data_IF_974091971148
#
_entry.id   IF_974091971148
#
_cell.length_a   1.000
_cell.length_b   1.000
_cell.length_c   1.000
_cell.angle_alpha   90.00
_cell.angle_beta   90.00
_cell.angle_gamma   90.00
#
_symmetry.space_group_name_H-M   'P 1'
#
loop_
_entity.id
_entity.type
_entity.pdbx_description
1 polymer ?
#
# COMPACT_ATOMS: atom_id res chain seq x y z
N UNK A 1 -3.73 -4.07 -5.57
CA UNK A 1 -5.27 -3.72 -4.89
C UNK A 1 -5.81 -4.95 -4.88
N UNK A 2 -6.60 -5.01 -4.16
CA UNK A 2 -7.56 -6.84 -4.59
C UNK A 2 -9.05 -5.78 -5.04
N UNK A 3 -9.44 -6.63 -6.39
CA UNK A 3 -10.99 -6.29 -5.67
C UNK A 3 -12.11 -6.72 -5.08
N UNK A 4 -11.28 -7.15 -3.83
CA UNK A 4 -11.72 -7.44 -2.78
C UNK A 4 -11.80 -6.48 -1.61
N UNK A 5 -11.32 -5.55 -1.64
CA UNK A 5 -11.27 -4.17 -0.92
C UNK A 5 -12.32 -3.10 -1.44
N UNK A 6 -12.20 -3.05 -2.89
CA UNK A 6 -13.00 -2.23 -3.67
C UNK A 6 -14.83 -2.70 -3.18
N UNK A 7 -14.75 -4.15 -3.38
CA UNK A 7 -15.79 -4.74 -2.73
C UNK A 7 -16.58 -4.40 -1.64
N UNK A 8 -15.63 -4.44 -0.45
CA UNK A 8 -15.48 -3.98 1.03
C UNK A 8 -15.89 -2.57 1.27
N UNK A 9 -15.31 -1.47 -0.02
CA UNK A 9 -15.54 0.14 0.01
C UNK A 9 -16.96 0.10 -0.13
N UNK A 10 -17.35 -0.43 -1.41
CA UNK A 10 -18.67 -0.40 -2.06
C UNK A 10 -19.51 -0.52 -0.74
N UNK A 11 -20.11 -1.72 -0.55
CA UNK A 11 -20.50 -2.34 0.55
C UNK A 11 -20.59 -1.43 1.92
N UNK A 12 -19.67 -0.72 2.25
CA UNK A 12 -19.44 0.20 3.07
C UNK A 12 -20.06 1.07 3.06
N UNK A 13 -19.93 2.04 1.86
CA UNK A 13 -20.98 3.26 1.21
C UNK A 13 -22.33 2.95 1.50
N UNK A 14 -22.73 1.61 0.32
CA UNK A 14 -24.08 1.52 0.77
C UNK A 14 -24.54 1.28 2.18
N UNK A 15 -24.10 0.96 2.68
CA UNK A 15 -24.51 1.02 4.33
C UNK A 15 -24.83 1.90 4.72
N UNK A 16 -24.04 3.03 4.68
CA UNK A 16 -24.02 4.21 5.29
C UNK A 16 -24.98 5.13 4.22
N UNK A 17 -25.09 4.94 3.09
CA UNK A 17 -26.20 5.78 2.87
C UNK A 17 -27.79 5.27 3.07
N UNK A 18 -27.50 3.66 2.88
CA UNK A 18 -28.81 3.05 3.90
C UNK A 18 -29.23 3.60 5.36
N UNK A 19 -28.21 3.93 6.33
CA UNK A 19 -28.69 4.43 7.12
C UNK A 19 -29.39 6.34 7.14
N UNK A 20 -29.14 6.69 6.81
CA UNK A 20 -29.65 8.05 6.59
C UNK A 20 -31.20 8.12 6.71
N UNK A 21 -31.77 9.09 7.32
CA UNK A 21 -33.10 9.58 8.08
C UNK A 21 -34.19 9.29 7.36
N UNK A 22 -34.00 9.93 5.66
CA UNK A 22 -34.79 9.74 4.16
C UNK A 22 -34.32 8.55 3.55
N UNK A 23 -33.98 7.48 3.70
CA UNK A 23 -33.91 6.46 2.78
C UNK A 23 -34.76 5.78 2.51
N UNK A 24 -34.79 5.27 1.13
CA UNK A 24 -36.09 4.73 0.79
C UNK A 24 -35.35 2.84 0.49
N UNK A 25 -35.87 1.94 1.15
CA UNK A 25 -35.52 0.90 0.60
C UNK A 25 -36.20 0.41 -0.28
N UNK A 26 -36.90 0.51 -1.08
CA UNK A 26 -37.74 0.12 -2.16
C UNK A 26 -36.62 -0.27 -3.65
N UNK A 27 -35.23 0.14 -3.49
CA UNK A 27 -34.29 -0.23 -4.56
C UNK A 27 -32.87 -1.37 -4.02
N UNK A 28 -32.96 -0.50 -2.61
CA UNK A 28 -31.69 -1.53 -1.78
C UNK A 28 -31.36 -2.77 -2.93
N UNK A 29 -32.42 -3.87 -2.90
CA UNK A 29 -32.01 -5.35 -3.49
C UNK A 29 -31.53 -5.02 -4.72
N UNK A 30 -32.19 -4.10 -5.74
CA UNK A 30 -31.50 -4.02 -7.03
C UNK A 30 -30.22 -3.54 -6.87
N UNK A 31 -29.96 -2.11 -5.89
CA UNK A 31 -28.82 -1.86 -5.85
C UNK A 31 -27.37 -2.89 -5.58
N UNK A 32 -27.94 -3.54 -4.25
CA UNK A 32 -27.24 -4.88 -4.16
C UNK A 32 -27.03 -5.97 -5.24
N UNK A 33 -27.57 -6.15 -5.84
CA UNK A 33 -27.47 -7.00 -7.16
C UNK A 33 -26.51 -6.50 -8.18
N UNK A 34 -26.84 -5.27 -8.12
CA UNK A 34 -26.53 -4.65 -9.43
C UNK A 34 -24.74 -4.18 -9.14
N UNK A 35 -24.28 -4.01 -7.78
CA UNK A 35 -23.01 -3.85 -7.31
C UNK A 35 -22.83 -5.47 -7.16
N UNK A 36 -23.23 -6.48 -6.92
CA UNK A 36 -22.33 -7.65 -6.95
C UNK A 36 -22.01 -8.44 -8.10
N UNK A 37 -22.95 -7.81 -9.41
CA UNK A 37 -23.01 -8.53 -10.64
C UNK A 37 -22.02 -7.62 -11.23
N UNK A 38 -21.60 -6.41 -11.17
CA UNK A 38 -20.62 -5.01 -11.71
C UNK A 38 -19.32 -5.52 -11.16
N UNK A 39 -19.10 -6.29 -10.06
CA UNK A 39 -17.85 -6.05 -9.52
C UNK A 39 -17.64 -7.60 -9.73
N UNK A 40 -18.37 -8.67 -9.82
CA UNK A 40 -17.78 -9.83 -10.57
C UNK A 40 -17.60 -9.85 -12.00
N UNK A 41 -18.09 -9.09 -12.96
CA UNK A 41 -17.66 -8.62 -14.49
C UNK A 41 -16.63 -7.88 -14.52
N UNK A 42 -16.39 -6.57 -13.04
CA UNK A 42 -15.21 -5.99 -13.35
C UNK A 42 -13.71 -6.84 -13.33
N UNK A 43 -12.79 -6.30 -14.46
CA UNK A 43 -11.16 -6.63 -14.39
C UNK A 43 -10.57 -5.17 -15.03
N UNK A 44 -9.55 -4.86 -13.62
CA UNK A 44 -8.31 -4.13 -13.62
C UNK A 44 -7.43 -3.97 -15.32
N UNK A 45 -7.62 -2.91 -15.82
CA UNK A 45 -6.76 -2.72 -16.84
C UNK A 45 -5.65 -3.69 -16.99
N UNK A 46 -5.53 -4.46 -17.80
CA UNK A 46 -3.93 -5.37 -17.81
C UNK A 46 -2.82 -4.66 -18.00
N UNK A 47 -2.88 -3.63 -18.64
CA UNK A 47 -1.78 -2.78 -19.24
C UNK A 47 -1.04 -2.10 -17.87
N UNK A 48 -2.35 -1.08 -17.10
CA UNK A 48 -1.63 -0.62 -15.90
C UNK A 48 -0.25 -0.17 -15.26
N UNK A 49 0.00 -2.16 -15.06
CA UNK A 49 0.73 -2.34 -14.31
C UNK A 49 2.27 -2.05 -15.35
N UNK A 50 2.40 -2.11 -16.82
CA UNK A 50 3.23 -2.05 -17.63
C UNK A 50 3.62 -0.40 -17.44
N UNK A 51 2.42 0.04 -17.62
CA UNK A 51 2.28 2.28 -17.98
C UNK A 51 2.95 2.69 -16.33
N UNK A 52 2.78 1.91 -15.51
CA UNK A 52 3.73 2.51 -14.38
C UNK A 52 4.99 2.07 -14.04
N UNK A 53 5.48 1.07 -14.72
CA UNK A 53 6.84 0.22 -14.53
C UNK A 53 7.70 1.12 -15.52
N UNK A 54 7.15 1.54 -16.75
CA UNK A 54 7.69 2.60 -17.73
C UNK A 54 7.86 3.79 -17.15
N UNK A 55 7.15 4.51 -16.21
CA UNK A 55 7.36 6.00 -15.37
C UNK A 55 8.41 5.65 -14.51
N UNK A 56 8.10 4.52 -13.77
CA UNK A 56 9.34 4.24 -12.94
C UNK A 56 10.76 4.03 -13.20
N UNK A 57 10.64 3.45 -14.06
CA UNK A 57 12.36 3.42 -15.10
C UNK A 57 12.71 4.67 -15.74
N UNK A 58 11.27 5.75 -16.25
CA UNK A 58 12.29 6.62 -16.81
C UNK A 58 12.36 8.06 -15.68
N UNK A 59 11.39 7.43 -14.73
CA UNK A 59 11.71 8.30 -13.42
C UNK A 59 13.13 8.33 -13.08
N UNK A 60 13.47 6.91 -12.72
CA UNK A 60 14.73 6.59 -12.15
C UNK A 60 15.92 6.77 -13.02
N UNK A 61 15.92 6.89 -14.37
CA UNK A 61 17.34 7.27 -15.25
C UNK A 61 17.66 8.98 -14.61
N UNK A 62 16.48 9.58 -14.58
CA UNK A 62 16.74 10.92 -14.41
C UNK A 62 18.17 11.12 -13.44
N UNK A 63 19.10 11.58 -13.26
CA UNK A 63 20.21 11.76 -12.28
C UNK A 63 20.55 13.39 -11.50
N UNK A 64 19.96 14.15 -12.15
CA UNK A 64 20.28 15.16 -11.77
C UNK A 64 19.30 16.26 -10.71
N UNK A 65 19.85 16.27 -9.35
CA UNK A 65 19.06 16.69 -8.27
C UNK A 65 19.42 18.70 -8.05
N UNK A 66 18.48 19.05 -9.12
CA UNK A 66 18.96 20.37 -9.48
C UNK A 66 19.29 21.80 -8.54
N UNK A 67 17.91 21.13 -7.73
CA UNK A 67 17.52 22.30 -6.68
C UNK A 67 18.04 21.73 -5.07
N UNK A 68 18.98 23.13 -4.09
CA UNK A 68 19.29 22.47 -2.81
C UNK A 68 17.90 22.37 -2.22
N UNK A 69 16.70 22.64 -2.32
CA UNK A 69 15.90 22.11 -1.73
C UNK A 69 15.25 20.44 -1.76
N UNK A 70 15.46 20.12 -2.95
CA UNK A 70 15.25 18.59 -3.38
C UNK A 70 16.56 17.78 -2.87
N UNK A 71 17.33 18.47 -2.73
CA UNK A 71 18.85 18.03 -1.81
C UNK A 71 19.02 17.97 -0.23
N UNK A 72 17.98 18.72 -0.04
CA UNK A 72 18.16 19.04 1.56
C UNK A 72 16.87 17.67 2.41
N UNK A 73 15.67 17.84 1.04
CA UNK A 73 14.81 16.84 0.86
C UNK A 73 14.95 14.90 1.07
N UNK A 74 16.05 14.93 -0.38
CA UNK A 74 16.62 13.70 -0.32
C UNK A 74 17.82 13.08 0.98
N UNK A 75 18.54 14.27 1.52
CA UNK A 75 19.12 14.19 2.84
C UNK A 75 18.23 13.61 4.20
N UNK A 76 17.75 14.18 4.10
CA UNK A 76 16.70 14.43 4.92
C UNK A 76 15.85 13.06 5.30
N UNK A 77 15.53 12.85 3.72
CA UNK A 77 14.74 10.73 3.39
C UNK A 77 15.81 9.99 3.53
N UNK A 78 17.29 9.77 3.15
CA UNK A 78 18.37 9.23 3.70
C UNK A 78 18.46 8.89 5.04
N UNK A 79 18.64 10.13 5.59
CA UNK A 79 18.43 9.85 7.06
C UNK A 79 17.35 9.56 7.99
N UNK A 80 16.54 9.47 7.60
CA UNK A 80 15.51 8.81 7.96
C UNK A 80 15.27 7.28 7.86
N UNK A 81 15.49 7.14 6.70
CA UNK A 81 15.40 5.58 6.13
C UNK A 81 16.80 5.21 6.80
N UNK A 82 17.45 5.98 7.19
CA UNK A 82 19.10 4.86 7.54
C UNK A 82 18.64 4.43 9.44
N UNK A 83 18.02 5.75 9.76
CA UNK A 83 17.76 5.77 11.50
C UNK A 83 16.56 4.43 11.55
N UNK A 84 15.49 4.46 11.05
CA UNK A 84 14.61 3.79 10.82
C UNK A 84 15.11 2.11 10.51
N UNK A 85 15.80 1.80 9.74
CA UNK A 85 16.85 0.57 9.68
C UNK A 85 17.96 0.42 10.77
N UNK A 86 18.25 1.36 10.76
CA UNK A 86 19.18 1.08 12.52
C UNK A 86 18.20 0.93 13.59
N UNK A 87 17.38 1.36 13.97
CA UNK A 87 16.71 1.30 15.49
C UNK A 87 16.32 -0.28 15.05
N UNK A 88 15.58 -0.33 13.91
CA UNK A 88 15.18 -1.74 13.65
C UNK A 88 16.30 -3.24 14.25
N UNK A 89 17.51 -2.75 13.40
CA UNK A 89 19.08 -3.67 13.86
C UNK A 89 18.81 -3.88 15.12
N UNK A 90 19.24 -2.45 15.45
CA UNK A 90 19.75 -2.50 17.43
C UNK A 90 18.75 -2.90 18.60
N UNK A 91 16.86 -3.16 17.44
CA UNK A 91 16.28 -4.39 18.51
C UNK A 91 16.42 -5.38 17.79
N UNK A 92 16.50 -5.76 16.81
CA UNK A 92 17.20 -7.23 16.11
C UNK A 92 18.32 -8.02 16.85
N UNK A 93 19.62 -7.37 17.07
CA UNK A 93 20.48 -7.12 18.08
C UNK A 93 20.23 -7.28 19.34
N UNK A 94 19.51 -6.57 19.90
CA UNK A 94 19.18 -6.39 21.76
C UNK A 94 18.33 -7.91 21.23
N UNK A 95 17.67 -8.41 20.85
CA UNK A 95 16.86 -9.98 20.43
C UNK A 95 17.70 -10.86 20.87
N UNK A 96 18.56 -11.20 19.99
CA UNK A 96 19.87 -11.89 19.75
C UNK A 96 20.55 -11.88 21.22
N UNK A 97 21.22 -11.21 21.32
CA UNK A 97 21.65 -10.73 22.36
C UNK A 97 21.28 -10.55 23.90
N UNK A 98 20.18 -10.64 24.24
CA UNK A 98 19.36 -10.82 25.47
C UNK A 98 19.68 -9.45 25.41
N UNK A 99 18.72 -9.23 27.45
CA UNK A 99 18.80 -7.67 27.67
C UNK A 99 20.43 -7.24 28.56
N UNK A 100 20.18 -6.33 28.22
CA UNK A 100 21.33 -5.30 28.69
C UNK A 100 21.57 -5.50 30.10
N UNK A 101 22.79 -4.52 30.40
CA UNK A 101 23.10 -4.73 31.98
C UNK A 101 22.62 -3.64 32.57
N UNK A 102 22.35 -2.94 31.97
CA UNK A 102 20.80 -1.70 32.78
C UNK A 102 19.10 -1.97 32.35
N UNK A 103 19.10 -3.35 32.21
CA UNK A 103 17.60 -3.90 31.30
C UNK A 103 17.96 -5.03 32.63
N UNK A 104 18.88 -5.68 32.70
CA UNK A 104 19.08 -7.17 33.70
C UNK A 104 18.46 -6.30 35.61
N UNK A 105 19.62 -5.15 35.69
CA UNK A 105 19.55 -4.53 36.94
C UNK A 105 18.11 -3.68 37.38
N UNK A 106 17.41 -3.34 36.26
CA UNK A 106 16.10 -2.53 36.09
C UNK A 106 14.98 -3.00 36.11
N UNK A 107 14.86 -4.06 34.90
CA UNK A 107 13.86 -5.01 35.47
C UNK A 107 14.02 -6.57 35.86
N UNK A 108 15.36 -6.58 36.38
CA UNK A 108 15.45 -7.94 36.58
C UNK A 108 15.06 -8.93 35.88
N UNK A 109 15.62 -9.00 34.65
CA UNK A 109 15.67 -9.62 33.24
C UNK A 109 16.87 -10.43 33.55
N UNK A 110 16.62 -11.70 32.85
CA UNK A 110 17.23 -12.69 33.25
C UNK A 110 17.93 -13.29 31.48
N UNK A 111 19.33 -13.61 31.18
CA UNK A 111 20.11 -13.63 29.71
C UNK A 111 20.05 -15.18 29.57
N UNK A 112 19.90 -15.68 28.59
CA UNK A 112 19.93 -17.10 28.52
C UNK A 112 21.39 -17.55 28.46
N UNK A 113 22.18 -18.85 27.81
CA UNK A 113 22.77 -19.46 28.14
C UNK A 113 23.12 -18.89 26.61
N UNK A 114 22.36 -19.12 25.49
CA UNK A 114 22.73 -18.72 24.31
C UNK A 114 23.36 -17.02 24.01
N UNK A 115 22.06 -16.39 24.94
CA UNK A 115 22.38 -14.84 24.89
C UNK A 115 23.65 -14.17 25.06
N UNK A 116 23.92 -15.04 26.07
CA UNK A 116 25.55 -14.87 27.04
C UNK A 116 26.93 -15.10 26.00
N UNK A 117 26.47 -16.25 25.27
CA UNK A 117 27.40 -16.81 24.25
C UNK A 117 27.28 -15.63 23.44
N UNK A 118 26.34 -15.42 22.79
CA UNK A 118 26.18 -13.84 21.60
C UNK A 118 26.33 -12.75 21.75
N UNK A 119 26.66 -12.27 23.18
CA UNK A 119 27.17 -11.53 24.03
C UNK A 119 28.75 -10.94 24.19
N UNK A 120 29.27 -12.07 24.37
CA UNK A 120 31.01 -12.44 24.35
C UNK A 120 31.37 -12.65 22.70
N UNK A 121 30.52 -13.17 21.66
CA UNK A 121 31.28 -12.97 20.54
C UNK A 121 30.95 -11.82 19.76
N UNK A 122 29.88 -10.52 20.49
CA UNK A 122 29.79 -9.28 19.95
C UNK A 122 30.52 -8.64 20.66
N UNK A 123 31.25 -8.31 21.79
CA UNK A 123 32.01 -8.42 22.12
C UNK A 123 33.57 -8.09 21.35
N UNK A 124 34.04 -9.12 21.19
CA UNK A 124 34.74 -9.67 20.28
C UNK A 124 35.09 -8.87 19.04
N UNK A 125 33.69 -9.43 18.11
CA UNK A 125 33.41 -8.70 16.87
C UNK A 125 33.41 -6.87 16.93
N UNK A 126 33.01 -6.00 18.08
CA UNK A 126 33.02 -4.67 18.47
C UNK A 126 34.39 -4.38 18.10
N UNK A 127 35.37 -5.15 18.91
CA UNK A 127 37.01 -4.85 19.11
C UNK A 127 37.56 -4.42 17.54
N UNK A 128 37.31 -5.89 16.69
CA UNK A 128 37.78 -5.66 15.55
C UNK A 128 37.25 -4.39 14.76
N UNK A 129 36.03 -4.05 14.69
CA UNK A 129 35.23 -2.92 14.17
C UNK A 129 35.37 -1.64 14.62
N UNK A 130 35.84 -1.82 15.85
CA UNK A 130 36.26 -0.55 16.40
C UNK A 130 37.53 -0.25 16.12
N UNK A 131 38.92 -1.25 16.07
CA UNK A 131 39.85 -0.90 15.58
C UNK A 131 40.12 -0.68 14.39
N UNK A 132 39.40 -1.27 13.18
CA UNK A 132 39.00 -1.20 11.59
C UNK A 132 37.51 -0.51 11.36
N UNK A 133 37.56 0.92 11.20
CA UNK A 133 36.44 1.54 10.87
C UNK A 133 35.74 1.12 9.48
N UNK A 134 36.89 1.00 8.47
CA UNK A 134 36.23 0.55 7.34
C UNK A 134 36.72 -0.18 7.04
N UNK A 135 36.59 -1.54 7.88
CA UNK A 135 36.66 -3.11 7.81
C UNK A 135 35.31 -3.42 6.78
N UNK A 136 34.94 -4.39 6.02
CA UNK A 136 34.53 -4.84 4.85
C UNK A 136 33.37 -5.63 5.47
N UNK A 137 32.46 -6.13 4.74
CA UNK A 137 31.07 -6.69 5.40
C UNK A 137 31.53 -8.51 5.67
N UNK A 138 32.44 -8.86 5.30
CA UNK A 138 32.99 -10.48 5.54
C UNK A 138 34.01 -10.61 6.51
N UNK A 139 33.92 -11.74 7.51
CA UNK A 139 35.31 -11.38 8.23
C UNK A 139 36.17 -12.48 7.28
N UNK A 140 37.36 -12.22 7.67
CA UNK A 140 38.57 -13.15 7.05
C UNK A 140 38.46 -14.63 7.84
N UNK A 141 39.27 -14.97 7.07
CA UNK A 141 39.45 -16.74 7.95
C UNK A 141 40.21 -16.36 9.39
N UNK A 142 41.53 -15.82 9.25
CA UNK A 142 41.95 -15.28 10.46
C UNK A 142 41.61 -14.67 11.99
N UNK A 143 40.85 -13.51 11.73
CA UNK A 143 40.02 -13.04 12.20
C UNK A 143 38.65 -13.87 12.97
N UNK A 144 37.71 -14.91 12.62
CA UNK A 144 38.00 -16.02 12.75
C UNK A 144 38.18 -16.65 13.62
N UNK A 145 39.61 -17.25 13.60
CA UNK A 145 40.71 -17.87 13.93
C UNK A 145 40.53 -16.97 15.61
N UNK A 146 40.72 -16.11 14.98
CA UNK A 146 41.55 -15.42 16.37
C UNK A 146 40.20 -15.20 17.16
N UNK A 147 39.01 -14.78 17.15
CA UNK A 147 37.93 -14.66 17.77
C UNK A 147 37.46 -15.56 18.56
N UNK A 148 37.11 -16.69 17.42
CA UNK A 148 37.20 -18.31 18.28
C UNK A 148 38.19 -18.64 19.36
N UNK A 149 39.59 -18.52 18.80
CA UNK A 149 40.72 -18.74 20.10
C UNK A 149 40.26 -17.70 21.25
N UNK A 150 40.08 -16.30 21.31
CA UNK A 150 39.93 -15.45 22.28
C UNK A 150 38.79 -15.72 23.47
N UNK A 151 37.80 -16.47 22.12
CA UNK A 151 36.02 -16.80 23.04
C UNK A 151 36.89 -18.40 23.70
N UNK A 152 37.22 -19.17 23.45
CA UNK A 152 37.64 -20.21 23.99
C UNK A 152 38.71 -20.27 25.39
N UNK A 153 39.61 -19.07 25.34
CA UNK A 153 39.92 -18.52 26.56
C UNK A 153 39.61 -17.99 27.32
N UNK A 154 38.58 -17.22 27.25
CA UNK A 154 37.37 -16.78 27.76
C UNK A 154 36.33 -17.89 28.75
N UNK A 155 36.67 -19.45 28.26
CA UNK A 155 35.50 -20.53 29.11
C UNK A 155 34.26 -20.47 27.38
N UNK A 156 33.93 -19.60 26.59
CA UNK A 156 32.97 -19.92 25.61
C UNK A 156 33.27 -20.43 24.57
N UNK A 157 33.00 -21.70 24.03
CA UNK A 157 33.04 -22.60 23.32
C UNK A 157 31.56 -22.21 22.47
N UNK A 158 32.14 -22.15 20.88
CA UNK A 158 31.43 -21.28 19.83
C UNK A 158 31.91 -21.82 17.95
N UNK A 159 31.48 -22.30 17.37
CA UNK A 159 31.69 -22.58 15.86
C UNK A 159 32.02 -21.22 15.06
N UNK A 160 32.50 -21.51 13.91
CA UNK A 160 32.44 -20.25 13.29
C UNK A 160 31.07 -19.75 12.30
N UNK A 161 30.15 -20.56 12.78
CA UNK A 161 28.51 -20.17 11.87
C UNK A 161 28.58 -19.47 13.18
N UNK A 162 28.35 -19.98 13.90
CA UNK A 162 27.52 -18.95 15.34
C UNK A 162 28.37 -17.81 15.31
N UNK A 163 29.45 -17.48 15.00
CA UNK A 163 30.38 -16.32 15.08
C UNK A 163 29.93 -15.53 14.28
N UNK A 164 29.63 -16.13 12.34
CA UNK A 164 29.36 -15.50 11.44
C UNK A 164 27.49 -14.88 11.14
N UNK A 165 26.85 -15.69 12.19
CA UNK A 165 25.62 -15.51 12.61
C UNK A 165 25.04 -14.08 13.32
N UNK A 166 26.29 -13.83 14.44
CA UNK A 166 26.20 -12.93 15.27
C UNK A 166 27.01 -11.94 14.40
N UNK A 167 27.88 -11.79 13.09
CA UNK A 167 28.09 -11.58 12.78
C UNK A 167 27.34 -9.77 11.66
N UNK A 168 26.84 -10.90 11.30
CA UNK A 168 25.82 -9.95 9.89
C UNK A 168 25.08 -8.77 10.70
N UNK A 169 24.17 -9.35 11.80
CA UNK A 169 23.64 -8.01 12.22
C UNK A 169 24.54 -6.64 13.24
N UNK A 170 25.73 -7.39 13.46
CA UNK A 170 26.46 -6.57 14.44
C UNK A 170 27.39 -5.41 13.20
N UNK A 171 27.43 -6.13 12.22
CA UNK A 171 28.54 -5.29 11.31
C UNK A 171 27.20 -4.54 10.48
N UNK A 172 26.17 -5.21 10.07
CA UNK A 172 24.71 -4.12 9.93
C UNK A 172 24.52 -2.76 10.34
N UNK A 173 24.72 -2.61 11.76
CA UNK A 173 24.73 -1.85 12.51
C UNK A 173 26.00 -0.88 12.30
N UNK A 174 26.99 -1.48 12.40
CA UNK A 174 27.64 -0.36 12.08
C UNK A 174 28.29 0.26 10.62
N UNK A 175 27.52 -0.82 10.00
CA UNK A 175 27.54 0.03 8.42
C UNK A 175 26.62 1.40 8.37
N UNK A 176 25.04 1.12 9.34
CA UNK A 176 24.13 1.89 9.14
C UNK A 176 24.47 3.21 9.83
N UNK A 177 25.18 3.10 10.97
CA UNK A 177 25.76 4.23 11.91
C UNK A 177 26.79 4.81 10.86
N UNK A 178 27.69 4.55 10.35
CA UNK A 178 28.94 5.18 9.27
C UNK A 178 27.63 5.52 7.91
N UNK A 179 27.37 5.09 7.63
CA UNK A 179 26.81 5.91 6.13
C UNK A 179 25.38 7.13 7.44
N UNK A 180 24.73 6.84 7.95
CA UNK A 180 24.03 7.91 8.75
C UNK A 180 24.77 8.89 9.33
N UNK A 181 26.14 8.96 9.88
CA UNK A 181 27.49 10.11 9.89
C UNK A 181 27.89 10.33 8.20
N UNK A 182 27.64 9.75 7.66
CA UNK A 182 28.23 10.58 6.03
C UNK A 182 26.76 11.08 5.53
N UNK A 183 25.74 10.66 5.74
CA UNK A 183 24.37 11.37 5.30
C UNK A 183 23.74 13.32 6.10
N UNK A 184 25.02 13.09 7.35
CA UNK A 184 24.89 14.35 8.31
C UNK A 184 26.26 14.99 7.30
N UNK A 185 27.09 14.78 6.86
CA UNK A 185 28.07 15.25 5.97
C UNK A 185 27.88 15.84 4.50
N UNK A 186 26.66 14.97 4.56
CA UNK A 186 26.14 15.35 3.01
C UNK A 186 25.44 16.63 2.77
N UNK A 187 24.69 17.31 4.02
CA UNK A 187 23.53 18.00 4.52
C UNK A 187 24.33 19.99 3.95
N UNK A 188 25.85 19.83 3.96
CA UNK A 188 26.00 20.92 3.31
C UNK A 188 26.94 20.56 2.03
N UNK A 189 27.04 19.19 1.32
CA UNK A 189 27.56 18.76 0.22
C UNK A 189 27.15 19.04 -1.28
N UNK A 190 25.84 19.82 -1.04
CA UNK A 190 25.06 20.46 -2.58
C UNK A 190 26.06 21.66 -3.04
N UNK A 191 27.06 22.62 -2.55
CA UNK A 191 27.36 22.81 -3.62
C UNK A 191 28.43 22.37 -4.36
N UNK A 192 29.06 21.65 -3.77
CA UNK A 192 30.38 20.69 -4.52
C UNK A 192 29.56 19.56 -5.48
N UNK A 193 28.50 18.85 -5.10
CA UNK A 193 27.77 18.77 -5.85
C UNK A 193 27.27 18.94 -7.15
N UNK A 194 26.75 20.38 -7.24
CA UNK A 194 26.31 21.17 -8.40
C UNK A 194 27.65 21.76 -8.99
N UNK A 195 28.63 21.79 -8.46
CA UNK A 195 30.20 22.22 -9.37
C UNK A 195 30.57 21.43 -9.71
N UNK A 196 29.86 20.30 -9.56
CA UNK A 196 30.56 18.99 -10.51
C UNK A 196 32.17 18.32 -9.73
N UNK A 197 32.44 18.82 -8.86
CA UNK A 197 33.19 18.85 -7.84
C UNK A 197 32.92 17.11 -7.63
N UNK A 198 33.92 16.05 -6.71
CA UNK A 198 34.51 14.85 -6.55
C UNK A 198 33.80 15.26 -5.24
N UNK A 199 32.07 14.35 -4.48
CA UNK A 199 31.30 14.10 -3.31
C UNK A 199 31.33 12.51 -2.67
N UNK A 200 31.27 12.05 -1.46
CA UNK A 200 30.63 10.94 -1.20
C UNK A 200 29.89 10.77 -0.96
N UNK A 201 28.64 11.65 -1.57
CA UNK A 201 26.94 11.57 -1.50
C UNK A 201 26.27 11.42 -2.85
N UNK A 202 26.63 10.44 -3.17
CA UNK A 202 25.80 9.30 -4.57
C UNK A 202 24.30 8.92 -4.17
N UNK A 203 24.93 8.62 -2.51
CA UNK A 203 23.34 8.23 -1.76
C UNK A 203 22.47 8.77 -2.05
N UNK A 204 22.75 10.19 -1.53
CA UNK A 204 21.54 10.99 -1.70
C UNK A 204 20.92 11.19 -3.35
N UNK A 205 21.85 11.38 -4.25
CA UNK A 205 21.18 11.13 -5.47
C UNK A 205 20.17 10.65 -5.87
N UNK A 206 20.76 8.91 -5.55
CA UNK A 206 19.97 8.00 -5.45
C UNK A 206 18.79 8.12 -4.51
N UNK A 207 18.57 8.35 -3.04
CA UNK A 207 17.57 8.79 -2.33
C UNK A 207 16.48 9.45 -3.30
N UNK A 208 16.72 10.94 -3.63
CA UNK A 208 16.24 11.52 -4.54
C UNK A 208 15.57 11.21 -5.55
N UNK A 209 16.00 10.21 -6.55
CA UNK A 209 15.62 9.31 -7.28
C UNK A 209 14.36 8.82 -7.03
N UNK A 210 14.72 7.46 -6.29
CA UNK A 210 14.15 7.01 -5.36
C UNK A 210 12.59 8.00 -4.79
N UNK A 211 12.64 9.18 -4.10
CA UNK A 211 11.46 9.47 -3.81
C UNK A 211 10.86 10.27 -5.01
N UNK A 212 11.56 11.01 -5.81
CA UNK A 212 10.68 11.52 -7.44
C UNK A 212 9.95 9.80 -7.91
N UNK A 213 10.56 9.02 -7.87
CA UNK A 213 9.99 7.82 -8.76
C UNK A 213 8.65 7.15 -7.92
N UNK A 214 8.68 6.93 -6.66
CA UNK A 214 7.48 6.92 -5.57
C UNK A 214 6.64 7.93 -6.05
N UNK A 215 6.84 9.38 -5.78
CA UNK A 215 5.95 10.88 -6.29
C UNK A 215 5.23 10.29 -7.83
N UNK A 216 6.04 10.55 -8.25
CA UNK A 216 5.27 10.35 -10.02
C UNK A 216 4.59 9.40 -10.14
N UNK A 217 5.15 7.99 -9.12
CA UNK A 217 4.30 6.42 -9.46
C UNK A 217 3.31 6.48 -9.01
N UNK A 218 3.12 7.49 -7.47
CA UNK A 218 1.67 7.42 -6.67
C UNK A 218 0.89 8.57 -7.24
N UNK A 219 1.05 9.61 -7.75
CA UNK A 219 0.67 10.42 -8.86
C UNK A 219 -0.10 9.38 -9.99
N UNK A 220 0.44 9.11 -10.97
CA UNK A 220 -0.21 8.07 -11.92
C UNK A 220 -0.80 7.28 -11.05
N UNK A 221 -0.59 6.29 -10.27
CA UNK A 221 -1.25 5.76 -9.36
C UNK A 221 -2.92 6.12 -9.40
N UNK A 222 -2.61 7.29 -8.97
CA UNK A 222 -4.02 8.16 -8.56
C UNK A 222 -4.83 8.70 -9.84
N UNK A 223 -3.96 8.84 -10.77
CA UNK A 223 -4.82 9.17 -12.07
C UNK A 223 -5.51 8.52 -12.54
N UNK A 224 -5.10 6.87 -12.50
CA UNK A 224 -5.27 5.81 -13.34
C UNK A 224 -6.46 5.41 -12.57
N UNK A 225 -7.07 5.07 -11.48
CA UNK A 225 -7.94 5.10 -9.98
C UNK A 225 -8.89 5.56 -11.04
N UNK A 226 -8.44 7.14 -10.58
CA UNK A 226 -9.62 8.14 -10.78
C UNK A 226 -10.53 8.34 -11.57
N UNK A 227 -9.47 8.50 -13.22
CA UNK A 227 -10.00 9.02 -14.53
C UNK A 227 -9.86 7.64 -15.47
N UNK A 228 -9.23 6.91 -15.18
CA UNK A 228 -9.89 5.53 -15.85
C UNK A 228 -10.43 4.61 -15.66
N UNK A 229 -10.24 4.16 -14.05
CA UNK A 229 -10.69 2.45 -13.51
C UNK A 229 -12.02 2.99 -12.81
N UNK A 230 -12.76 4.33 -12.39
CA UNK A 230 -13.66 4.89 -12.18
C UNK A 230 -14.86 4.87 -12.95
N UNK A 231 -14.42 5.47 -14.34
CA UNK A 231 -15.36 5.42 -15.45
C UNK A 231 -15.68 4.22 -15.94
N UNK A 232 -14.21 3.22 -16.24
CA UNK A 232 -15.05 1.85 -16.65
C UNK A 232 -15.93 1.25 -15.42
N UNK A 233 -15.51 1.44 -13.83
CA UNK A 233 -16.39 0.64 -13.85
C UNK A 233 -18.30 1.37 -13.76
N UNK A 234 -18.22 3.11 -13.75
CA UNK A 234 -19.09 3.58 -14.09
C UNK A 234 -20.04 3.02 -14.95
N UNK A 235 -19.35 2.81 -15.79
CA UNK A 235 -19.61 2.20 -17.47
C UNK A 235 -20.12 0.99 -17.03
N UNK A 236 -19.64 0.25 -16.72
CA UNK A 236 -20.20 -1.37 -16.26
C UNK A 236 -21.34 -1.56 -15.13
N UNK A 237 -21.35 -0.34 -14.22
CA UNK A 237 -23.00 -0.03 -13.40
C UNK A 237 -23.87 -0.11 -14.20
N UNK A 238 -24.02 0.91 -15.23
CA UNK A 238 -24.91 1.39 -16.25
C UNK A 238 -25.05 0.22 -16.69
N UNK A 239 -24.47 -0.80 -17.70
CA UNK A 239 -24.57 -1.44 -18.44
C UNK A 239 -25.53 -2.54 -17.65
N UNK A 240 -25.27 -2.97 -16.69
CA UNK A 240 -25.49 -3.53 -15.58
C UNK A 240 -26.94 -3.44 -15.58
N UNK A 241 -27.16 -2.30 -14.96
CA UNK A 241 -28.42 -1.81 -14.83
C UNK A 241 -29.42 -1.70 -15.52
N UNK A 242 -28.78 -1.14 -16.93
CA UNK A 242 -29.43 -1.71 -18.23
C UNK A 242 -30.12 -2.99 -18.52
N UNK A 243 -29.21 -4.08 -18.38
CA UNK A 243 -29.10 -5.40 -18.29
C UNK A 243 -30.78 -5.88 -17.87
N UNK A 244 -30.29 -5.78 -16.54
CA UNK A 244 -31.73 -5.42 -15.64
C UNK A 244 -32.54 -4.99 -15.93
N UNK A 245 -32.52 -3.89 -16.74
CA UNK A 245 -33.56 -3.28 -16.59
C UNK A 245 -34.47 -3.51 -17.98
N UNK A 246 -33.84 -4.36 -18.95
CA UNK A 246 -34.63 -5.33 -20.51
C UNK A 246 -35.03 -6.22 -19.44
N UNK A 247 -34.87 -7.09 -18.28
CA UNK A 247 -35.09 -8.52 -18.25
C UNK A 247 -36.37 -8.16 -16.92
N UNK A 248 -37.88 -8.68 -17.68
CA UNK A 248 -38.66 -8.50 -16.99
C UNK A 248 -38.66 -9.28 -15.64
N UNK A 249 -38.04 -10.73 -15.74
CA UNK A 249 -37.74 -11.52 -14.66
C UNK A 249 -37.01 -11.14 -13.49
N UNK A 250 -35.58 -10.26 -13.99
CA UNK A 250 -35.42 -10.08 -12.77
C UNK A 250 -35.93 -8.53 -12.09
N UNK A 251 -36.34 -7.40 -12.71
CA UNK A 251 -37.28 -6.95 -12.47
C UNK A 251 -38.16 -7.33 -11.24
N UNK A 252 -39.11 -8.30 -11.43
CA UNK A 252 -39.55 -9.04 -11.12
C UNK A 252 -39.70 -9.26 -9.43
N UNK A 253 -38.60 -9.97 -9.49
CA UNK A 253 -37.82 -10.67 -8.47
C UNK A 253 -37.20 -9.25 -7.79
N UNK A 254 -36.35 -8.44 -8.10
CA UNK A 254 -35.49 -7.54 -7.27
C UNK A 254 -36.23 -6.30 -6.97
N UNK A 255 -37.33 -5.80 -8.02
CA UNK A 255 -37.99 -4.80 -7.29
C UNK A 255 -39.75 -5.28 -6.66
N UNK A 256 -39.71 -5.35 -5.55
CA UNK A 256 -40.86 -6.00 -4.64
C UNK A 256 -41.25 -5.44 -3.45
N UNK A 257 -42.71 -5.11 -3.46
CA UNK A 257 -43.04 -4.26 -2.31
C UNK A 257 -44.46 -4.14 -2.39
N UNK A 258 -44.68 -3.88 -1.37
CA UNK A 258 -46.48 -3.23 -1.55
C UNK A 258 -46.75 -1.66 -2.29
N UNK A 259 -45.77 -0.98 -2.09
CA UNK A 259 -45.44 0.37 -3.07
C UNK A 259 -45.49 -0.09 -4.38
N UNK A 260 -44.73 -1.24 -5.04
CA UNK A 260 -44.69 -1.28 -6.44
C UNK A 260 -46.25 -2.08 -6.75
N UNK A 261 -46.66 -2.84 -5.94
CA UNK A 261 -48.00 -3.69 -6.34
C UNK A 261 -49.09 -2.80 -6.34
N UNK A 262 -49.07 -1.75 -5.42
CA UNK A 262 -49.79 -0.47 -6.02
C UNK A 262 -49.83 0.47 -6.79
N UNK A 263 -48.67 0.84 -7.41
CA UNK A 263 -48.15 1.07 -8.26
C UNK A 263 -48.74 0.42 -9.91
N UNK A 264 -48.30 -0.62 -9.69
CA UNK A 264 -48.65 -1.75 -10.82
C UNK A 264 -50.56 -1.60 -10.83
N UNK A 265 -50.63 -1.66 -9.86
CA UNK A 265 -52.38 -2.03 -9.84
C UNK A 265 -52.82 -0.38 -10.34
N UNK A 266 -52.65 0.52 -10.17
CA UNK A 266 -52.65 2.26 -10.54
C UNK A 266 -52.23 2.34 -11.75
N UNK A 267 -51.52 1.98 -12.25
CA UNK A 267 -51.31 1.68 -13.84
C UNK A 267 -52.62 0.59 -14.80
N UNK A 268 -52.70 -0.36 -13.97
CA UNK A 268 -54.10 -1.26 -14.09
C UNK A 268 -55.17 -0.65 -14.98
N UNK A 269 -55.29 0.37 -13.53
CA UNK A 269 -56.68 1.05 -13.36
C UNK A 269 -56.84 2.35 -14.69
N UNK A 270 -55.62 2.76 -14.09
CA UNK A 270 -55.62 4.35 -15.77
C UNK A 270 -55.56 3.50 -16.69
N UNK A 271 -54.70 2.03 -17.25
CA UNK A 271 -54.92 1.92 -18.31
C UNK A 271 -56.80 1.33 -18.42
N UNK A 272 -57.41 1.28 -17.95
CA UNK A 272 -59.02 0.85 -17.82
C UNK A 272 -59.82 2.10 -18.35
N UNK A 273 -59.56 3.26 -17.57
CA UNK A 273 -60.20 4.13 -17.95
C UNK A 273 -59.42 4.89 -19.57
N UNK A 274 -58.63 4.73 -19.53
CA UNK A 274 -58.23 5.36 -21.15
C UNK A 274 -58.97 4.84 -22.01
N UNK A 275 -58.72 3.01 -22.01
CA UNK A 275 -59.99 1.98 -22.74
C UNK A 275 -61.16 2.20 -22.22
N UNK A 276 -61.50 2.90 -21.35
CA UNK A 276 -63.30 3.23 -21.59
C UNK A 276 -63.54 4.55 -22.03
N UNK A 277 -62.78 5.57 -21.98
CA UNK A 277 -62.49 6.88 -22.46
C UNK A 277 -62.39 7.10 -24.24
N UNK A 278 -61.58 5.73 -24.90
CA UNK A 278 -61.83 5.58 -26.10
C UNK A 278 -62.51 4.80 -26.53
N UNK A 279 -63.70 4.18 -25.60
CA UNK A 279 -64.65 3.01 -25.98
C UNK A 279 -65.92 4.18 -26.19
N UNK A 280 -65.96 4.78 -25.34
CA UNK A 280 -66.98 6.62 -25.13
C UNK A 280 -66.86 6.75 -26.34
N UNK A 281 -65.67 7.66 -26.76
CA UNK A 281 -65.81 8.23 -27.57
C UNK A 281 -65.86 7.89 -29.10
N UNK A 282 -65.22 6.66 -29.32
CA UNK A 282 -66.06 5.53 -29.98
C UNK A 282 -67.69 5.41 -30.60
N UNK A 283 -68.40 5.12 -29.31
CA UNK A 283 -69.65 5.34 -29.21
C UNK A 283 -70.51 6.45 -29.61
N UNK A 284 -69.72 7.87 -29.18
CA UNK A 284 -70.16 8.78 -29.61
C UNK A 284 -69.93 9.43 -31.14
N UNK A 285 -69.47 8.27 -31.83
CA UNK A 285 -69.07 8.85 -32.90
C UNK A 285 -70.34 8.08 -33.75
N UNK A 286 -70.14 6.58 -33.34
CA UNK A 286 -71.41 5.74 -33.96
C UNK A 286 -72.53 6.69 -34.32
N UNK A 287 -73.28 6.70 -32.80
CA UNK A 287 -74.46 8.00 -32.68
C UNK A 287 -74.30 9.08 -33.08
N UNK A 288 -73.59 9.31 -33.66
CA UNK A 288 -73.29 10.40 -34.31
C UNK A 288 -73.75 10.21 -36.13
N UNK A 289 -73.13 9.17 -36.31
CA UNK A 289 -73.12 8.82 -37.45
C UNK A 289 -74.61 8.23 -37.77
N UNK A 290 -75.21 7.27 -36.85
CA UNK A 290 -76.78 6.82 -36.61
C UNK A 290 -77.50 8.12 -37.24
N UNK A 291 -77.62 9.48 -36.51
CA UNK A 291 -77.86 10.31 -36.37
C UNK A 291 -78.43 10.97 -38.05
N UNK A 292 -77.30 10.87 -38.91
CA UNK A 292 -77.29 11.40 -40.39
C UNK A 292 -77.89 10.61 -41.15
#
# INVERSE_FOLDING_TARGET
WSLERLRHSMKCVNSCLNASQDHDDLFDRLKQAVIDEAMSRHKWEPKANEVLRVIQLNTLEDRNCRDKHAWDAAVKFLENSVKEELNATEKSISNLIGPGTKDRWMYWKYSTEEQDKRYAVKRELDKILNSNYKHGNVLTQDELTTIRENLLRSGVTVDNEFIKDTWNPVYRRHFLKQSLARAYDCRRGFYLYHEGLETECNDVVLFWRIDQMLKVTANALRQQVMNREAQRLDKEIKQVLEEFSENSEIKEKLLTGKRVTLAEELKRVKRIQEKLEEFIQALNKEKMDERR
#
